data_IF_202300505987
#
_entry.id   IF_202300505987
#
_cell.length_a   1.000
_cell.length_b   1.000
_cell.length_c   1.000
_cell.angle_alpha   90.00
_cell.angle_beta   90.00
_cell.angle_gamma   90.00
#
_symmetry.space_group_name_H-M   'P 1'
#
loop_
_entity.id
_entity.type
_entity.pdbx_description
1 polymer ?
#
# COMPACT_ATOMS: atom_id res chain seq x y z
N UNK A 1 -3.20 21.74 -9.88
CA UNK A 1 -4.51 20.93 -10.00
C UNK A 1 -4.51 19.44 -10.39
N UNK A 2 -4.77 18.28 -9.66
CA UNK A 2 -4.65 17.22 -10.46
C UNK A 2 -6.31 16.90 -10.70
N UNK A 3 -6.59 16.82 -12.16
CA UNK A 3 -8.15 16.29 -11.82
C UNK A 3 -8.06 14.60 -11.36
N UNK A 4 -8.06 14.22 -10.48
CA UNK A 4 -8.42 12.88 -10.27
C UNK A 4 -10.09 12.28 -10.98
N UNK A 5 -10.16 12.15 -11.74
CA UNK A 5 -11.09 11.40 -12.14
C UNK A 5 -11.72 9.90 -11.76
N UNK A 6 -12.33 9.82 -11.07
CA UNK A 6 -12.58 8.40 -10.45
C UNK A 6 -13.63 7.52 -11.36
N UNK A 7 -13.25 6.64 -12.15
CA UNK A 7 -13.83 5.83 -12.19
C UNK A 7 -13.77 4.24 -12.06
N UNK A 8 -14.78 3.94 -11.22
CA UNK A 8 -14.36 2.54 -10.57
C UNK A 8 -14.78 1.48 -12.00
N UNK A 9 -13.53 0.70 -11.95
CA UNK A 9 -13.90 -0.16 -12.86
C UNK A 9 -13.54 -1.46 -11.85
N UNK A 10 -14.79 -2.05 -12.24
CA UNK A 10 -14.70 -3.75 -11.25
C UNK A 10 -14.08 -4.57 -12.71
N UNK A 11 -12.97 -4.98 -12.35
CA UNK A 11 -12.18 -6.51 -13.29
C UNK A 11 -12.72 -7.76 -12.82
N UNK A 12 -12.64 -8.26 -13.54
CA UNK A 12 -12.96 -10.24 -13.07
C UNK A 12 -11.98 -10.69 -13.48
N UNK A 13 -10.93 -11.06 -12.33
CA UNK A 13 -9.67 -12.19 -12.58
C UNK A 13 -8.82 -12.19 -11.84
N UNK A 14 -9.40 -14.10 -11.42
CA UNK A 14 -7.57 -14.53 -10.75
C UNK A 14 -7.71 -15.11 -9.43
N UNK A 15 -7.97 -16.11 -8.78
CA UNK A 15 -7.44 -16.15 -7.46
C UNK A 15 -5.89 -16.02 -7.24
N UNK A 16 -6.07 -14.60 -6.47
CA UNK A 16 -4.27 -14.34 -6.04
C UNK A 16 -4.20 -14.48 -4.40
N UNK A 17 -3.18 -14.47 -4.06
CA UNK A 17 -2.59 -15.02 -2.54
C UNK A 17 -3.81 -14.08 -1.63
N UNK A 18 -4.40 -14.83 -1.55
CA UNK A 18 -5.83 -14.02 -0.11
C UNK A 18 -5.21 -13.11 0.49
N UNK A 19 -4.39 -13.52 1.72
CA UNK A 19 -4.30 -12.76 2.52
C UNK A 19 -2.96 -11.50 2.53
N UNK A 20 -2.52 -11.43 1.34
CA UNK A 20 -1.57 -9.91 1.30
C UNK A 20 -2.96 -8.67 0.39
N UNK A 21 -3.79 -9.27 -0.17
CA UNK A 21 -5.15 -8.09 -0.30
C UNK A 21 -5.95 -8.29 0.67
N UNK A 22 -6.17 -8.92 1.71
CA UNK A 22 -7.20 -9.27 2.64
C UNK A 22 -6.33 -8.07 3.77
N UNK A 23 -5.06 -8.46 4.28
CA UNK A 23 -4.65 -6.98 4.89
C UNK A 23 -4.57 -5.63 4.27
N UNK A 24 -4.81 -5.37 2.89
CA UNK A 24 -4.78 -3.99 2.24
C UNK A 24 -6.12 -3.55 2.36
N UNK A 25 -7.10 -4.70 2.00
CA UNK A 25 -8.58 -4.14 2.40
C UNK A 25 -9.04 -3.88 3.71
N UNK A 26 -8.53 -4.70 5.14
CA UNK A 26 -8.26 -3.93 6.16
C UNK A 26 -8.10 -2.83 6.32
N UNK A 27 -6.89 -2.72 5.70
CA UNK A 27 -6.51 -0.98 6.27
C UNK A 27 -7.50 -0.30 5.70
N UNK A 28 -7.89 -0.06 4.20
CA UNK A 28 -8.65 0.32 3.42
C UNK A 28 -10.06 0.90 4.40
N UNK A 29 -10.75 -0.44 4.72
CA UNK A 29 -11.59 -0.41 5.70
C UNK A 29 -11.49 0.32 7.32
N UNK A 30 -10.26 0.52 7.56
CA UNK A 30 -10.01 0.88 8.86
C UNK A 30 -10.21 2.66 8.46
N UNK A 31 -8.91 3.39 7.35
CA UNK A 31 -8.86 4.24 6.61
C UNK A 31 -10.12 4.76 6.74
N UNK A 32 -11.20 4.35 6.09
CA UNK A 32 -13.12 4.99 5.68
C UNK A 32 -13.39 5.14 7.12
N UNK A 33 -13.34 4.46 8.41
CA UNK A 33 -13.92 4.47 9.60
C UNK A 33 -13.01 5.36 10.44
N UNK A 34 -12.18 5.80 9.78
CA UNK A 34 -11.10 7.21 10.49
C UNK A 34 -11.72 7.93 9.45
N UNK A 35 -12.33 8.75 8.73
CA UNK A 35 -12.97 9.62 8.05
C UNK A 35 -11.94 9.99 6.43
N UNK A 36 -11.09 9.05 6.14
CA UNK A 36 -9.96 9.19 5.10
C UNK A 36 -10.43 8.49 3.63
N UNK A 37 -10.07 8.82 3.07
CA UNK A 37 -10.45 9.06 1.72
C UNK A 37 -9.27 7.92 1.69
N UNK A 38 -9.56 6.63 0.66
CA UNK A 38 -8.54 5.52 0.72
C UNK A 38 -8.37 4.97 -1.12
N UNK A 39 -7.16 5.21 -1.72
CA UNK A 39 -7.01 4.70 -3.04
C UNK A 39 -6.03 3.41 -3.02
N UNK A 40 -6.38 2.34 -4.11
CA UNK A 40 -5.83 1.01 -4.18
C UNK A 40 -4.69 1.16 -5.12
N UNK A 41 -3.57 0.70 -5.26
CA UNK A 41 -2.51 0.18 -6.22
C UNK A 41 -2.01 1.91 -6.92
N UNK A 42 -1.63 2.46 -6.74
CA UNK A 42 -1.79 4.14 -6.99
C UNK A 42 -0.19 3.93 -7.90
N UNK A 43 -0.36 4.21 -8.81
CA UNK A 43 1.11 4.74 -9.73
C UNK A 43 2.11 6.31 -9.13
N UNK A 44 2.47 6.18 -8.81
CA UNK A 44 3.23 7.20 -7.95
C UNK A 44 4.29 7.83 -8.73
N UNK A 45 5.08 7.17 -9.73
CA UNK A 45 5.90 7.44 -10.81
C UNK A 45 6.87 6.37 -11.61
N UNK A 46 7.47 6.39 -12.49
CA UNK A 46 8.52 6.31 -13.00
C UNK A 46 9.82 6.08 -12.88
N UNK A 47 10.33 5.42 -12.66
CA UNK A 47 11.84 5.17 -12.37
C UNK A 47 12.51 6.03 -13.37
N UNK A 48 13.96 6.38 -13.55
CA UNK A 48 14.14 6.95 -14.20
C UNK A 48 14.89 5.95 -15.87
N UNK A 49 15.74 5.04 -14.93
CA UNK A 49 15.88 3.64 -15.52
C UNK A 49 14.43 2.64 -15.37
N UNK A 50 13.80 2.22 -15.33
CA UNK A 50 12.45 0.76 -14.64
C UNK A 50 11.39 0.61 -15.26
N UNK A 51 10.88 -0.26 -14.12
CA UNK A 51 9.86 -0.63 -13.73
C UNK A 51 8.89 0.54 -13.01
N UNK A 52 7.75 0.96 -13.25
CA UNK A 52 6.84 1.63 -12.69
C UNK A 52 5.97 1.54 -11.26
N UNK A 53 6.47 2.20 -10.14
CA UNK A 53 6.32 2.02 -9.29
C UNK A 53 4.61 2.06 -8.88
N UNK A 54 4.14 1.54 -8.03
CA UNK A 54 2.73 1.41 -7.16
C UNK A 54 2.98 1.12 -5.72
N UNK A 55 2.27 2.14 -4.86
CA UNK A 55 1.78 2.22 -3.56
C UNK A 55 0.42 1.21 -3.69
N UNK A 56 0.53 0.21 -2.62
CA UNK A 56 -0.31 -0.59 -2.35
C UNK A 56 -1.62 0.30 -2.04
N UNK A 57 -1.65 1.08 -1.14
CA UNK A 57 -2.80 2.09 -0.58
C UNK A 57 -2.13 3.91 -0.49
N UNK A 58 -2.76 4.36 -1.35
CA UNK A 58 -2.80 5.93 -0.74
C UNK A 58 -3.72 6.80 -0.07
N UNK A 59 -3.69 7.23 1.18
CA UNK A 59 -4.71 7.40 2.23
C UNK A 59 -4.67 9.35 1.99
N UNK A 60 -5.94 10.01 1.62
CA UNK A 60 -5.89 11.35 1.91
C UNK A 60 -6.99 11.47 3.14
N UNK A 61 -6.75 13.21 3.57
CA UNK A 61 -7.39 13.55 4.70
C UNK A 61 -8.35 14.52 3.79
N UNK A 62 -9.73 14.47 3.91
CA UNK A 62 -10.54 15.42 3.31
C UNK A 62 -10.49 16.99 3.56
N UNK A 63 -10.31 17.45 2.79
CA UNK A 63 -10.28 19.07 3.00
C UNK A 63 -8.90 19.73 3.49
N UNK A 64 -7.77 18.44 2.79
CA UNK A 64 -6.80 19.17 3.39
C UNK A 64 -5.78 18.21 2.16
N UNK A 65 -4.30 19.01 2.19
CA UNK A 65 -3.27 18.60 1.33
C UNK A 65 -2.46 17.32 1.50
N UNK A 66 -3.32 16.97 2.83
CA UNK A 66 -2.18 15.56 3.98
C UNK A 66 -2.51 14.48 2.93
N UNK A 67 -1.46 13.81 2.39
CA UNK A 67 -1.69 12.40 1.95
C UNK A 67 -0.44 11.14 2.63
N UNK A 68 -0.78 9.68 2.86
CA UNK A 68 -0.10 9.08 2.93
C UNK A 68 0.07 7.52 2.61
N UNK A 69 1.18 7.22 1.88
CA UNK A 69 1.19 6.00 1.49
C UNK A 69 1.62 5.41 1.96
N UNK A 70 1.02 3.54 2.08
CA UNK A 70 0.93 2.59 3.13
C UNK A 70 1.42 1.08 1.87
N UNK A 71 2.13 0.46 2.08
CA UNK A 71 2.64 -0.90 1.44
C UNK A 71 2.44 -1.91 3.11
N UNK A 72 1.50 -3.05 2.24
CA UNK A 72 0.73 -3.91 3.34
C UNK A 72 1.77 -4.95 2.83
N UNK A 73 2.77 -5.83 3.66
CA UNK A 73 3.64 -6.84 3.60
C UNK A 73 2.52 -8.20 4.83
N UNK A 74 2.55 -9.01 4.26
CA UNK A 74 2.13 -10.33 5.25
C UNK A 74 2.68 -11.61 4.75
N UNK A 75 2.87 -12.27 5.72
CA UNK A 75 3.96 -13.29 6.25
C UNK A 75 3.50 -13.96 6.66
N UNK A 76 3.10 -15.56 5.87
CA UNK A 76 2.29 -16.55 6.83
C UNK A 76 3.23 -17.70 7.34
N UNK A 77 5.00 -17.73 7.02
CA UNK A 77 5.80 -18.27 7.77
C UNK A 77 7.18 -17.78 7.93
N UNK A 78 7.48 -18.09 9.11
CA UNK A 78 8.62 -17.53 9.42
C UNK A 78 9.91 -17.71 8.48
N UNK A 79 10.62 -16.24 8.25
CA UNK A 79 11.75 -16.23 7.23
C UNK A 79 12.03 -14.76 7.09
N UNK A 80 12.96 -14.49 5.76
CA UNK A 80 13.25 -13.17 5.50
C UNK A 80 12.39 -11.94 5.58
N UNK A 81 11.57 -12.18 6.52
CA UNK A 81 10.68 -10.95 6.69
C UNK A 81 11.17 -9.39 6.65
N UNK A 82 12.32 -9.93 7.90
CA UNK A 82 12.95 -8.63 8.16
C UNK A 82 13.81 -7.92 7.07
N UNK A 83 14.54 -8.42 6.30
CA UNK A 83 15.02 -8.37 4.88
C UNK A 83 14.47 -7.35 3.72
N UNK A 84 13.07 -8.16 3.57
CA UNK A 84 11.54 -7.78 2.65
C UNK A 84 11.41 -6.45 3.59
N UNK A 85 11.15 -5.75 4.37
CA UNK A 85 10.91 -4.87 5.52
C UNK A 85 12.21 -3.47 5.14
N UNK A 86 13.66 -4.40 5.07
CA UNK A 86 14.78 -3.00 4.96
C UNK A 86 14.06 -2.56 3.30
N UNK A 87 14.28 -3.67 2.52
CA UNK A 87 14.47 -3.44 1.01
C UNK A 87 13.31 -2.69 1.06
N UNK A 88 11.77 -2.76 1.36
CA UNK A 88 10.73 -1.52 0.88
C UNK A 88 10.99 -0.20 1.74
N UNK A 89 11.37 -0.47 2.44
CA UNK A 89 11.69 1.01 3.20
C UNK A 89 12.60 1.58 2.46
N UNK A 90 13.73 1.25 1.86
CA UNK A 90 14.76 1.96 0.83
C UNK A 90 13.94 2.37 -0.26
N UNK A 91 13.28 1.10 -1.23
CA UNK A 91 12.61 2.07 -1.75
C UNK A 91 11.56 2.72 -1.49
N UNK A 92 10.81 3.28 -0.49
CA UNK A 92 9.88 4.30 0.06
C UNK A 92 10.54 5.43 0.38
N UNK A 93 11.84 5.65 0.63
CA UNK A 93 12.88 6.73 0.49
C UNK A 93 12.63 7.87 -0.71
N UNK A 94 12.06 6.81 -1.73
CA UNK A 94 11.90 7.86 -3.27
C UNK A 94 10.66 7.81 -3.23
N UNK A 95 9.56 7.60 -2.17
CA UNK A 95 8.16 8.15 -2.96
C UNK A 95 8.35 9.81 -2.52
N UNK A 96 7.26 10.27 -3.45
CA UNK A 96 7.20 11.28 -3.91
C UNK A 96 6.33 12.07 -2.23
N UNK A 97 5.67 11.08 -1.38
CA UNK A 97 4.98 11.13 -0.52
C UNK A 97 5.61 10.52 0.77
N UNK A 98 4.92 11.16 2.30
CA UNK A 98 5.58 10.34 3.21
C UNK A 98 4.90 8.56 3.20
N UNK A 99 5.00 7.70 3.73
CA UNK A 99 4.24 6.57 3.55
C UNK A 99 4.94 5.67 4.76
N UNK A 100 4.51 5.04 5.24
CA UNK A 100 4.87 3.59 6.36
C UNK A 100 4.33 2.27 5.33
N UNK A 101 5.14 1.25 6.30
CA UNK A 101 4.63 -0.15 6.15
C UNK A 101 3.81 -0.58 6.91
N UNK A 102 3.00 -1.39 6.94
CA UNK A 102 1.98 -2.33 7.13
C UNK A 102 2.31 -3.56 7.07
N UNK A 103 2.72 -4.15 8.82
CA UNK A 103 3.29 -5.67 8.91
C UNK A 103 1.86 -6.58 9.49
N UNK A 104 1.62 -7.75 9.06
CA UNK A 104 0.79 -8.86 9.98
C UNK A 104 1.45 -10.25 9.28
N UNK A 105 0.71 -10.96 10.19
CA UNK A 105 0.87 -12.34 9.59
C UNK A 105 1.66 -12.94 10.44
N UNK A 106 1.49 -14.32 10.77
CA UNK A 106 2.19 -15.28 11.51
C UNK A 106 3.36 -15.78 11.56
N UNK A 107 4.12 -14.93 10.40
CA UNK A 107 5.71 -15.46 9.84
C UNK A 107 6.63 -14.11 10.64
N UNK A 108 5.74 -12.93 11.07
CA UNK A 108 6.59 -11.93 11.44
C UNK A 108 6.67 -11.91 12.68
N UNK A 109 5.97 -12.90 13.78
CA UNK A 109 5.85 -13.05 15.19
C UNK A 109 7.14 -13.74 15.29
N UNK A 110 8.41 -12.80 16.16
CA UNK A 110 8.87 -13.42 17.33
C UNK A 110 8.06 -12.80 18.84
N UNK A 111 7.93 -13.12 19.43
CA UNK A 111 7.01 -12.43 20.64
C UNK A 111 8.38 -11.69 21.29
#
# INVERSE_FOLDING_TARGET
>A
MFLVTTKEEVMPGGAKTSKGHELRDRVVELAHKLGLEAKTEVKVARRIWGAQRRIDVVLRKPGSEKVLGIECKYQSTPGTAEEKIAITLEDMKHWPIPGIVVIDGEGFSDK
#
